data_IF_873746326370
#
_entry.id   IF_873746326370
#
_cell.length_a   1.000
_cell.length_b   1.000
_cell.length_c   1.000
_cell.angle_alpha   90.00
_cell.angle_beta   90.00
_cell.angle_gamma   90.00
#
_symmetry.space_group_name_H-M   'P 1'
#
loop_
_entity.id
_entity.type
_entity.pdbx_description
1 polymer ?
#
# COMPACT_ATOMS: atom_id res chain seq x y z
N UNK A 1 7.83 -20.09 -7.48
CA UNK A 1 7.49 -18.74 -6.53
C UNK A 1 5.97 -17.63 -7.58
N UNK A 2 5.89 -18.08 -8.75
CA UNK A 2 4.46 -17.06 -8.87
C UNK A 2 3.16 -17.30 -8.40
N UNK A 3 3.20 -18.96 -7.62
CA UNK A 3 1.89 -19.65 -7.16
C UNK A 3 1.60 -18.95 -6.16
N UNK A 4 2.54 -18.95 -5.17
CA UNK A 4 3.06 -18.60 -3.94
C UNK A 4 2.08 -16.77 -3.93
N UNK A 5 2.77 -15.95 -4.92
CA UNK A 5 2.69 -14.46 -5.72
C UNK A 5 1.11 -14.69 -5.14
N UNK A 6 0.46 -15.14 -6.22
CA UNK A 6 -1.18 -14.53 -7.18
C UNK A 6 -2.17 -15.27 -5.48
N UNK A 7 -1.54 -16.10 -4.77
CA UNK A 7 -2.36 -16.80 -3.42
C UNK A 7 -2.31 -15.13 -2.50
N UNK A 8 -1.53 -14.45 -2.02
CA UNK A 8 -1.30 -13.61 -1.44
C UNK A 8 -1.97 -12.25 -2.08
N UNK A 9 -1.58 -12.23 -3.65
CA UNK A 9 -2.41 -11.29 -3.84
C UNK A 9 -4.21 -11.39 -3.81
N UNK A 10 -4.93 -12.65 -3.90
CA UNK A 10 -6.05 -12.79 -3.59
C UNK A 10 -6.31 -12.88 -2.52
N UNK A 11 -5.78 -13.11 -1.39
CA UNK A 11 -5.97 -12.68 -0.35
C UNK A 11 -5.80 -11.23 0.77
N UNK A 12 -5.29 -10.60 0.25
CA UNK A 12 -5.19 -9.15 0.21
C UNK A 12 -6.27 -8.36 -0.60
N UNK A 13 -6.58 -9.07 -2.23
CA UNK A 13 -8.07 -8.54 -2.58
C UNK A 13 -9.33 -8.82 -1.19
N UNK A 14 -9.51 -9.91 -1.50
CA UNK A 14 -10.32 -10.77 -0.45
C UNK A 14 -10.57 -9.66 1.13
N UNK A 15 -9.79 -9.45 1.43
CA UNK A 15 -9.76 -8.56 3.15
C UNK A 15 -9.55 -7.35 2.91
N UNK A 16 -9.70 -6.94 1.83
CA UNK A 16 -10.04 -5.48 1.57
C UNK A 16 -11.01 -4.84 0.45
N UNK A 17 -12.02 -5.47 0.14
CA UNK A 17 -12.98 -5.29 -0.59
C UNK A 17 -14.42 -4.54 0.43
N UNK A 18 -14.45 -4.66 1.45
CA UNK A 18 -14.92 -4.34 2.64
C UNK A 18 -14.30 -4.37 3.56
N UNK A 19 -13.57 -3.08 3.88
CA UNK A 19 -13.00 -2.60 5.50
C UNK A 19 -12.72 -1.60 5.75
N UNK A 20 -12.50 -1.35 7.28
CA UNK A 20 -11.65 0.30 7.85
C UNK A 20 -10.55 -0.43 7.66
N UNK A 21 -10.31 1.53 7.46
CA UNK A 21 -8.60 1.41 7.53
C UNK A 21 -8.08 2.43 8.07
N UNK A 22 -7.25 2.61 8.76
CA UNK A 22 -6.63 3.72 9.34
C UNK A 22 -5.61 4.06 8.89
N UNK A 23 -5.50 4.77 8.12
CA UNK A 23 -3.85 5.30 7.60
C UNK A 23 -2.93 6.54 7.89
N UNK A 24 -2.03 6.17 8.57
CA UNK A 24 -0.97 7.35 8.92
C UNK A 24 0.13 7.36 7.73
N UNK A 25 0.37 8.82 7.42
CA UNK A 25 1.06 9.27 6.64
C UNK A 25 1.87 9.82 7.59
N UNK A 26 3.47 9.84 6.91
CA UNK A 26 4.81 10.24 7.71
C UNK A 26 5.57 11.21 6.38
N UNK A 27 5.51 12.38 6.74
CA UNK A 27 6.67 12.96 5.59
C UNK A 27 7.03 14.27 6.18
N UNK A 28 8.51 14.50 6.25
CA UNK A 28 9.51 15.49 6.62
C UNK A 28 9.24 15.89 8.31
N UNK A 29 8.82 14.18 8.80
CA UNK A 29 8.65 14.55 10.44
C UNK A 29 7.14 15.18 10.63
N UNK A 30 6.40 15.46 9.57
CA UNK A 30 5.22 15.53 9.84
C UNK A 30 4.43 14.54 9.85
N UNK A 31 3.41 14.12 10.60
CA UNK A 31 2.57 12.94 10.86
C UNK A 31 0.99 13.26 10.44
N UNK A 32 0.07 12.41 9.64
CA UNK A 32 -1.01 12.84 9.23
C UNK A 32 -1.96 11.48 9.54
N UNK A 33 -3.08 11.41 9.93
CA UNK A 33 -3.88 10.45 10.78
C UNK A 33 -5.30 10.78 9.19
N UNK A 34 -5.64 9.51 8.93
CA UNK A 34 -6.93 9.37 8.28
C UNK A 34 -7.57 7.90 8.64
N UNK A 35 -8.46 8.36 8.61
CA UNK A 35 -9.67 6.93 8.69
C UNK A 35 -10.83 7.01 7.42
N UNK A 36 -10.32 5.85 7.02
CA UNK A 36 -11.03 5.28 5.53
C UNK A 36 -11.80 4.09 5.79
N UNK A 37 -12.67 4.31 4.17
CA UNK A 37 -13.35 2.74 4.43
C UNK A 37 -12.98 2.57 2.62
N UNK A 38 -12.49 1.12 2.52
CA UNK A 38 -12.43 0.54 1.31
C UNK A 38 -13.65 -0.16 0.92
N UNK A 39 -14.50 0.47 -0.01
CA UNK A 39 -15.39 -0.04 -0.64
C UNK A 39 -15.54 -0.40 -2.47
N UNK A 40 -15.86 -1.68 -2.61
CA UNK A 40 -16.15 -1.71 -4.25
C UNK A 40 -14.32 -1.43 -4.91
N UNK A 41 -12.95 -1.72 -4.19
CA UNK A 41 -12.29 -1.45 -5.03
C UNK A 41 -11.33 0.20 -4.77
N UNK A 42 -12.45 0.84 -3.64
CA UNK A 42 -11.93 2.34 -3.79
C UNK A 42 -11.58 2.48 -2.24
N UNK A 43 -11.25 3.65 -1.56
CA UNK A 43 -10.36 4.02 -0.91
C UNK A 43 -11.42 5.45 -0.82
N UNK A 44 -11.90 5.49 0.36
CA UNK A 44 -13.22 6.89 0.55
C UNK A 44 -12.54 7.42 1.94
N UNK A 45 -11.84 8.67 1.75
CA UNK A 45 -12.17 8.92 3.27
C UNK A 45 -13.01 10.06 2.99
N UNK A 46 -13.97 10.06 4.93
CA UNK A 46 -15.02 11.32 4.52
C UNK A 46 -16.31 10.64 4.02
N UNK A 47 -16.33 9.43 2.97
CA UNK A 47 -17.51 9.06 2.30
C UNK A 47 -17.05 9.65 0.72
N UNK A 48 -15.77 10.67 0.83
CA UNK A 48 -15.69 11.00 -0.67
C UNK A 48 -14.35 10.48 -1.33
N UNK A 49 -14.00 9.66 -2.27
CA UNK A 49 -13.36 8.54 -3.18
C UNK A 49 -12.02 9.41 -3.63
N UNK A 50 -10.74 8.99 -2.61
CA UNK A 50 -9.27 9.28 -2.68
C UNK A 50 -8.81 8.08 -3.58
N UNK A 51 -8.29 9.10 -4.45
CA UNK A 51 -7.26 8.26 -5.27
C UNK A 51 -5.70 8.05 -5.11
N UNK A 52 -5.36 9.03 -4.23
CA UNK A 52 -4.21 8.97 -3.50
C UNK A 52 -4.02 8.14 -2.08
N UNK A 53 -4.91 7.82 -1.62
CA UNK A 53 -4.93 7.43 -0.11
C UNK A 53 -4.56 5.72 -0.33
N UNK A 54 -3.46 5.79 0.67
CA UNK A 54 -3.38 4.09 1.55
C UNK A 54 -2.34 3.42 0.78
N UNK A 55 -1.28 4.78 -1.21
CA UNK A 55 -0.71 3.83 -1.72
C UNK A 55 -0.81 2.41 -2.07
N UNK A 56 -0.51 1.26 -1.95
CA UNK A 56 -0.34 0.32 -2.73
C UNK A 56 -0.91 -0.82 -1.36
N UNK A 57 -1.08 -0.30 -0.13
CA UNK A 57 -1.07 -1.14 0.89
C UNK A 57 -2.86 -1.28 1.31
N UNK A 58 -3.03 -0.85 0.23
CA UNK A 58 -4.40 -0.99 0.28
C UNK A 58 -4.95 -0.91 -0.90
N UNK A 59 -4.63 -1.32 -1.94
CA UNK A 59 -5.24 -0.96 -3.55
C UNK A 59 -4.24 -2.44 -4.04
N UNK A 60 -5.01 -3.94 -3.80
CA UNK A 60 -4.10 -4.86 -4.82
C UNK A 60 -4.15 -4.43 -5.76
N UNK A 61 -4.85 -4.12 -6.59
CA UNK A 61 -4.45 -3.99 -8.46
C UNK A 61 -3.31 -3.11 -8.27
N UNK A 62 -2.95 -2.26 -7.96
CA UNK A 62 -1.53 -1.88 -7.75
C UNK A 62 -0.61 -2.44 -7.52
N UNK A 63 -0.47 -3.51 -6.31
CA UNK A 63 0.74 -4.63 -5.65
C UNK A 63 0.47 -5.17 -7.38
N UNK A 64 -0.49 -5.95 -7.79
CA UNK A 64 -0.33 -6.98 -9.37
C UNK A 64 0.35 -5.79 -10.27
N UNK A 65 0.32 -4.90 -10.24
CA UNK A 65 1.27 -3.75 -11.53
C UNK A 65 2.71 -3.80 -10.88
N UNK A 66 2.40 -3.71 -9.87
CA UNK A 66 4.23 -3.53 -9.58
C UNK A 66 4.66 -4.71 -9.10
N UNK A 67 4.66 -6.06 -9.04
CA UNK A 67 5.04 -7.21 -9.34
C UNK A 67 4.86 -7.29 -11.43
N UNK A 68 3.95 -7.33 -12.10
CA UNK A 68 4.32 -7.31 -13.27
C UNK A 68 5.39 -6.36 -13.98
N UNK A 69 5.65 -5.17 -13.47
CA UNK A 69 6.79 -3.77 -13.62
C UNK A 69 8.22 -4.44 -13.17
N UNK A 70 8.22 -5.88 -12.50
CA UNK A 70 9.49 -6.20 -11.72
C UNK A 70 10.00 -6.37 -10.51
N UNK A 71 8.58 -5.85 -9.61
CA UNK A 71 8.71 -5.53 -8.28
C UNK A 71 9.22 -6.78 -7.49
N UNK A 72 10.51 -6.78 -7.00
CA UNK A 72 10.56 -8.19 -6.20
C UNK A 72 10.18 -8.58 -4.74
N UNK A 73 9.54 -9.56 -4.99
CA UNK A 73 8.69 -10.30 -4.27
C UNK A 73 9.13 -11.32 -2.90
N UNK A 74 9.54 -11.08 -1.31
CA UNK A 74 10.11 -11.89 -0.70
C UNK A 74 8.64 -12.27 0.29
N UNK A 75 8.26 -13.59 0.76
CA UNK A 75 7.54 -13.91 1.30
C UNK A 75 7.78 -14.30 2.57
N UNK A 76 7.73 -13.74 3.78
CA UNK A 76 8.01 -14.50 5.34
C UNK A 76 7.17 -15.30 6.16
N UNK A 77 6.83 -15.67 7.23
CA UNK A 77 5.92 -16.35 7.72
C UNK A 77 4.36 -15.49 7.66
N UNK A 78 4.64 -14.37 8.45
CA UNK A 78 3.39 -13.94 8.77
C UNK A 78 3.41 -12.50 7.97
N UNK A 79 4.64 -12.13 6.89
CA UNK A 79 4.14 -10.85 5.95
C UNK A 79 4.74 -11.11 4.57
N UNK A 80 4.44 -10.51 3.76
CA UNK A 80 5.06 -10.23 2.37
C UNK A 80 6.00 -8.64 2.04
N UNK A 81 6.97 -9.08 1.36
CA UNK A 81 7.42 -7.58 1.49
C UNK A 81 8.25 -7.79 0.08
N UNK A 82 7.79 -6.54 -0.56
CA UNK A 82 7.98 -6.11 -2.02
C UNK A 82 8.68 -4.66 -2.00
N UNK A 83 9.70 -5.00 -3.25
CA UNK A 83 10.82 -3.69 -3.23
C UNK A 83 10.45 -3.13 -4.90
N UNK A 84 10.51 -2.42 -4.93
CA UNK A 84 10.29 -1.37 -6.12
C UNK A 84 10.86 -0.25 -6.35
N UNK A 85 11.96 -0.46 -7.63
CA UNK A 85 12.46 0.48 -8.43
C UNK A 85 11.96 2.11 -8.59
N UNK A 86 12.01 3.11 -8.71
CA UNK A 86 11.91 4.41 -8.67
C UNK A 86 11.48 4.39 -10.51
N UNK A 87 11.86 3.85 -11.18
CA UNK A 87 11.39 3.21 -12.57
C UNK A 87 10.48 2.50 -12.87
N UNK A 88 9.72 1.52 -11.85
CA UNK A 88 8.64 0.73 -11.90
C UNK A 88 7.48 1.61 -11.31
N UNK A 89 7.97 2.14 -9.96
CA UNK A 89 6.93 2.98 -9.72
C UNK A 89 6.40 4.00 -10.61
N UNK A 90 7.18 4.98 -11.32
CA UNK A 90 6.91 6.00 -12.13
C UNK A 90 5.97 5.06 -13.31
N UNK A 91 6.09 3.91 -13.73
CA UNK A 91 5.51 3.22 -14.80
C UNK A 91 3.77 3.02 -14.32
N UNK A 92 3.92 2.99 -12.91
CA UNK A 92 2.14 2.31 -12.21
C UNK A 92 1.32 3.26 -12.62
N UNK A 93 1.38 4.89 -12.13
CA UNK A 93 0.50 5.50 -12.38
C UNK A 93 1.13 6.97 -12.59
N UNK A 94 0.07 8.17 -13.24
CA UNK A 94 0.71 9.30 -13.36
C UNK A 94 1.21 10.27 -11.79
N UNK A 95 0.46 9.63 -11.03
CA UNK A 95 0.13 10.00 -9.77
C UNK A 95 1.57 9.81 -9.18
N UNK A 96 1.94 8.28 -8.92
CA UNK A 96 3.17 7.73 -8.96
C UNK A 96 4.61 8.33 -9.17
N UNK A 97 4.13 8.67 -10.84
CA UNK A 97 5.16 9.13 -11.46
C UNK A 97 5.74 11.00 -11.01
N UNK A 98 4.28 11.40 -10.61
CA UNK A 98 5.11 12.61 -9.98
C UNK A 98 5.50 12.76 -8.37
N UNK A 99 4.99 11.51 -7.68
CA UNK A 99 6.07 11.20 -6.86
C UNK A 99 6.85 11.12 -6.78
N UNK A 100 7.25 10.28 -7.66
CA UNK A 100 8.58 9.70 -7.89
C UNK A 100 9.78 10.95 -7.87
N UNK A 101 8.80 11.96 -9.17
CA UNK A 101 9.72 12.87 -9.36
C UNK A 101 10.10 14.14 -8.32
N UNK A 102 8.85 14.59 -7.16
CA UNK A 102 9.40 15.32 -5.71
C UNK A 102 10.15 14.26 -5.00
N UNK A 103 10.03 13.14 -5.29
CA UNK A 103 11.56 12.73 -4.28
C UNK A 103 12.55 12.67 -4.63
N UNK A 104 12.85 13.08 -5.74
CA UNK A 104 14.00 13.14 -6.11
C UNK A 104 14.69 12.06 -7.54
N UNK A 105 13.75 11.49 -7.94
CA UNK A 105 13.59 10.61 -8.92
C UNK A 105 13.81 9.28 -9.42
N UNK A 106 12.96 9.09 -10.78
CA UNK A 106 13.47 7.39 -10.52
C UNK A 106 14.42 6.53 -10.67
N UNK A 107 15.52 6.73 -10.63
CA UNK A 107 17.09 6.80 -10.43
C UNK A 107 17.43 6.27 -8.79
N UNK A 108 17.06 7.46 -8.04
CA UNK A 108 17.06 7.52 -6.94
C UNK A 108 16.25 6.77 -5.72
N UNK A 109 15.16 7.11 -6.17
CA UNK A 109 13.86 6.39 -5.17
C UNK A 109 14.20 4.87 -5.54
N UNK A 110 13.35 4.17 -3.98
CA UNK A 110 13.19 2.96 -4.19
C UNK A 110 12.13 2.68 -2.86
N UNK A 111 10.93 1.96 -3.39
CA UNK A 111 9.53 1.45 -2.45
C UNK A 111 9.85 0.24 -1.96
N UNK A 112 10.07 -0.08 -0.16
CA UNK A 112 9.57 -0.84 -0.12
C UNK A 112 8.33 -1.30 0.60
N UNK A 113 7.46 -2.53 0.33
CA UNK A 113 6.11 -2.61 1.10
C UNK A 113 6.17 -3.95 1.85
N UNK A 114 5.87 -3.79 3.22
CA UNK A 114 5.69 -4.88 3.88
C UNK A 114 3.93 -5.26 4.12
N UNK A 115 3.95 -6.11 3.70
CA UNK A 115 1.99 -6.78 3.87
C UNK A 115 2.25 -7.31 4.62
N UNK A 116 1.57 -7.47 6.13
CA UNK A 116 1.44 -8.15 7.26
C UNK A 116 0.09 -8.71 7.61
N UNK A 117 0.07 -10.06 8.04
CA UNK A 117 -0.97 -11.08 8.06
C UNK A 117 -0.59 -11.92 9.36
N UNK A 118 -2.03 -12.24 9.98
CA UNK A 118 -2.32 -12.51 11.12
C UNK A 118 -3.05 -13.90 10.87
N UNK A 119 -2.69 -15.22 10.34
CA UNK A 119 -3.07 -16.13 9.67
C UNK A 119 -3.25 -16.08 8.50
N UNK A 120 -5.04 -16.07 8.33
CA UNK A 120 -4.94 -15.41 6.89
C UNK A 120 -6.00 -14.52 6.23
N UNK A 121 -5.79 -13.57 7.87
CA UNK A 121 -6.15 -12.15 7.80
C UNK A 121 -5.24 -11.22 7.53
N UNK A 122 -5.62 -10.77 6.33
CA UNK A 122 -4.36 -9.37 6.07
C UNK A 122 -5.08 -8.09 7.39
N UNK A 123 -3.80 -7.43 7.53
CA UNK A 123 -3.57 -7.16 8.81
C UNK A 123 -3.33 -5.06 8.56
N UNK A 124 -3.16 -4.61 7.24
CA UNK A 124 -2.46 -3.67 6.86
C UNK A 124 -0.82 -4.28 6.68
N UNK A 125 0.13 -2.76 6.26
CA UNK A 125 1.72 -3.13 6.44
C UNK A 125 2.24 -1.37 6.51
N UNK A 126 3.36 -1.35 5.75
CA UNK A 126 3.74 -0.07 5.89
C UNK A 126 4.31 -0.18 4.41
N UNK A 127 4.13 0.94 3.45
CA UNK A 127 4.96 1.18 2.70
C UNK A 127 5.92 2.54 2.70
N UNK A 128 7.36 2.30 2.22
CA UNK A 128 8.32 2.93 2.34
C UNK A 128 8.81 3.64 1.44
N UNK A 129 8.79 4.82 0.89
CA UNK A 129 9.87 5.03 -0.28
C UNK A 129 11.46 6.12 0.87
N UNK A 130 12.28 5.68 0.10
CA UNK A 130 13.64 5.71 0.76
C UNK A 130 14.46 6.41 -0.51
N UNK A 131 15.37 7.03 -0.54
CA UNK A 131 16.84 7.21 -0.94
C UNK A 131 18.03 6.42 -0.45
N UNK A 132 18.39 5.58 -1.72
CA UNK A 132 19.82 4.76 -0.88
C UNK A 132 19.54 3.34 -1.06
N UNK A 133 20.60 2.33 -1.13
CA UNK A 133 19.51 0.83 -1.10
C UNK A 133 20.12 0.23 0.58
N UNK A 134 19.84 -0.60 1.19
CA UNK A 134 19.45 -1.24 1.70
C UNK A 134 19.21 -0.72 3.47
N UNK A 135 19.98 -0.86 4.15
CA UNK A 135 20.10 -1.03 5.30
C UNK A 135 19.88 0.73 5.64
N UNK A 136 20.96 1.34 5.05
CA UNK A 136 21.48 3.16 5.00
C UNK A 136 20.21 3.81 4.37
N UNK A 137 19.08 3.30 4.12
CA UNK A 137 17.82 4.23 3.02
C UNK A 137 17.53 4.94 3.97
N UNK A 138 17.63 6.30 3.27
CA UNK A 138 17.08 7.76 4.36
C UNK A 138 15.53 7.79 3.36
N UNK A 139 14.67 7.70 4.90
CA UNK A 139 13.35 7.52 4.75
C UNK A 139 12.73 9.14 3.77
N UNK A 140 12.18 8.96 3.18
CA UNK A 140 11.35 9.80 2.64
C UNK A 140 10.03 10.39 3.02
N UNK A 141 9.52 9.33 2.82
CA UNK A 141 7.84 8.97 3.09
C UNK A 141 7.86 7.68 3.50
N UNK A 142 6.84 7.60 4.47
CA UNK A 142 6.41 6.62 4.89
C UNK A 142 4.70 6.52 5.13
N UNK A 143 4.42 5.42 4.66
CA UNK A 143 2.36 5.15 4.20
C UNK A 143 2.74 3.89 5.35
N UNK A 144 1.46 3.77 6.19
CA UNK A 144 1.22 2.60 7.16
C UNK A 144 -0.67 2.70 7.25
N UNK A 145 -1.09 1.19 7.02
CA UNK A 145 -2.10 1.35 7.12
C UNK A 145 -2.30 -0.19 8.15
N UNK A 146 -4.00 0.10 8.65
CA UNK A 146 -3.90 -0.81 9.68
C UNK A 146 -5.31 -1.20 9.31
N UNK A 147 -5.32 -2.05 8.51
CA UNK A 147 -7.01 -2.90 8.51
C UNK A 147 -7.86 -3.52 9.36
N UNK A 148 -8.76 -3.14 9.73
CA UNK A 148 -9.94 -3.65 10.32
C UNK A 148 -11.06 -4.35 9.23
N UNK A 149 -11.28 -5.27 9.30
CA UNK A 149 -12.50 -6.47 9.03
C UNK A 149 -13.71 -5.50 9.52
N UNK A 150 -14.14 -4.96 8.26
CA UNK A 150 -15.51 -4.60 8.73
C UNK A 150 -16.41 -5.58 9.68
N UNK A 151 -16.78 -5.54 10.73
CA UNK A 151 -18.19 -6.05 11.34
C UNK A 151 -19.32 -6.01 10.27
N UNK A 152 -19.91 -6.90 9.95
CA UNK A 152 -21.53 -6.17 9.15
C UNK A 152 -22.22 -5.57 10.21
N UNK A 153 -21.91 -3.73 9.77
CA UNK A 153 -22.61 -3.01 10.19
C UNK A 153 -23.54 -2.79 8.89
N UNK A 154 -24.64 -3.47 8.57
CA UNK A 154 -25.46 -3.46 7.35
C UNK A 154 -25.94 -1.52 7.03
N UNK A 155 -25.46 -1.48 6.27
CA UNK A 155 -25.85 0.17 5.80
C UNK A 155 -25.01 1.05 5.83
N UNK A 156 -24.83 2.21 5.28
CA UNK A 156 -24.60 3.51 5.63
C UNK A 156 -25.37 4.51 6.42
N UNK A 157 -25.20 4.69 7.37
CA UNK A 157 -26.36 5.73 8.06
C UNK A 157 -26.36 6.70 7.60
N UNK A 158 -27.87 6.73 6.89
CA UNK A 158 -28.01 8.62 6.61
C UNK A 158 -28.16 9.12 7.72
N UNK A 159 -27.61 10.01 6.69
CA UNK A 159 -27.75 11.57 8.38
C UNK A 159 -29.21 11.67 7.99
#
# INVERSE_FOLDING_TARGET
MAHATEEWLARVEAATLDSEVELTTQLGGQRELAHARLWRGQVLIDWEVDDQAGGCLVRPELLRRLVALGARVQTMRDSVQLRASGRALAALSAQHADLVRRLGGAERVEMRATLRFAGEQYRGGEELYAVGGGPRAQPLLRLMATVRSASPRTSPAKR
#
